data_IF_299929036906
#
_entry.id   IF_299929036906
#
_cell.length_a   1.000
_cell.length_b   1.000
_cell.length_c   1.000
_cell.angle_alpha   90.00
_cell.angle_beta   90.00
_cell.angle_gamma   90.00
#
_symmetry.space_group_name_H-M   'P 1'
#
loop_
_entity.id
_entity.type
_entity.pdbx_description
1 polymer ?
#
# COMPACT_ATOMS: atom_id res chain seq x y z
N UNK A 1 5.74 -13.45 43.46
CA UNK A 1 5.84 -13.80 42.47
C UNK A 1 5.30 -12.99 40.91
N UNK A 2 6.22 -12.16 40.86
CA UNK A 2 5.76 -11.06 39.79
C UNK A 2 5.49 -11.54 38.54
N UNK A 3 4.81 -12.09 37.57
CA UNK A 3 5.10 -11.58 36.32
C UNK A 3 4.83 -10.18 35.43
N UNK A 4 5.89 -10.11 34.94
CA UNK A 4 6.26 -8.57 34.56
C UNK A 4 5.54 -9.08 32.91
N UNK A 5 4.55 -8.09 32.36
CA UNK A 5 4.03 -8.54 30.85
C UNK A 5 4.48 -6.89 30.02
N UNK A 6 5.29 -6.98 28.96
CA UNK A 6 5.80 -6.10 28.20
C UNK A 6 4.97 -4.96 28.12
N UNK A 7 5.04 -3.67 28.61
CA UNK A 7 4.53 -2.07 28.44
C UNK A 7 5.14 -2.01 26.76
N UNK A 8 3.62 -1.89 26.09
CA UNK A 8 3.59 -1.03 24.67
C UNK A 8 4.09 0.51 24.74
N UNK A 9 5.16 1.11 24.10
CA UNK A 9 5.69 2.46 24.20
C UNK A 9 4.15 2.72 23.16
N UNK A 10 4.02 3.91 23.51
CA UNK A 10 3.38 5.33 22.42
C UNK A 10 4.46 6.34 22.47
N UNK A 11 5.13 6.86 21.40
CA UNK A 11 5.32 8.05 21.12
C UNK A 11 4.14 8.76 20.33
N UNK A 12 3.81 9.85 21.20
CA UNK A 12 3.28 11.45 20.17
C UNK A 12 4.15 12.74 20.03
N UNK A 13 4.13 13.32 18.88
CA UNK A 13 5.06 13.92 18.40
C UNK A 13 3.27 15.52 18.43
N UNK A 14 3.85 16.43 19.20
CA UNK A 14 2.42 17.60 19.10
C UNK A 14 3.18 18.96 18.50
N UNK A 15 3.15 19.77 17.94
CA UNK A 15 3.26 21.06 17.81
C UNK A 15 2.22 22.08 18.56
N UNK A 16 3.37 23.20 19.19
CA UNK A 16 2.41 24.57 20.11
C UNK A 16 2.33 25.29 19.19
N UNK A 17 1.66 26.74 19.24
CA UNK A 17 2.22 27.83 19.00
C UNK A 17 1.71 29.29 19.89
N UNK A 18 2.97 29.80 20.50
CA UNK A 18 3.23 30.61 21.56
C UNK A 18 3.36 31.67 21.57
N UNK A 19 3.20 32.89 21.35
CA UNK A 19 3.80 34.31 21.22
C UNK A 19 5.12 34.44 20.93
N UNK A 20 5.44 34.57 19.36
CA UNK A 20 6.40 34.27 18.87
C UNK A 20 7.61 33.68 18.82
N UNK A 21 6.83 32.01 19.25
CA UNK A 21 7.56 31.08 19.76
C UNK A 21 6.70 29.69 18.89
N UNK A 22 7.73 28.67 17.72
CA UNK A 22 7.38 27.07 18.17
C UNK A 22 7.85 26.70 19.22
N UNK A 23 7.15 25.57 19.60
CA UNK A 23 7.28 24.69 20.65
C UNK A 23 6.91 23.32 19.99
N UNK A 24 8.18 22.34 20.25
CA UNK A 24 8.43 21.13 19.56
C UNK A 24 8.10 20.19 21.29
N UNK A 25 6.38 19.61 21.09
CA UNK A 25 6.73 18.31 22.39
C UNK A 25 6.88 16.97 21.70
N UNK A 26 8.15 17.03 22.56
CA UNK A 26 8.26 15.13 22.25
C UNK A 26 8.09 14.38 23.68
N UNK A 27 6.97 13.82 24.08
CA UNK A 27 6.61 12.75 24.94
C UNK A 27 7.81 11.35 24.84
N UNK A 28 8.90 11.30 25.68
CA UNK A 28 9.93 9.96 25.85
C UNK A 28 9.69 9.50 26.88
N UNK A 29 9.30 8.17 26.53
CA UNK A 29 9.25 6.86 27.99
C UNK A 29 10.75 5.99 27.14
N UNK A 30 11.50 6.14 28.29
CA UNK A 30 12.50 5.04 28.61
C UNK A 30 13.49 5.29 29.90
N UNK A 31 13.24 4.01 30.49
CA UNK A 31 14.60 4.05 31.69
C UNK A 31 15.50 4.42 32.15
N UNK A 32 16.01 5.91 32.40
CA UNK A 32 16.93 6.82 32.64
C UNK A 32 16.06 6.72 34.12
N UNK A 33 17.06 6.74 35.28
CA UNK A 33 17.37 7.41 36.46
C UNK A 33 17.10 8.61 36.67
N UNK A 34 15.83 9.47 36.61
CA UNK A 34 15.49 10.52 36.84
C UNK A 34 16.18 11.10 38.17
N UNK A 35 16.91 12.00 38.59
CA UNK A 35 16.91 12.48 40.17
C UNK A 35 15.43 13.38 40.01
N UNK A 36 15.25 13.01 41.13
CA UNK A 36 13.85 13.76 42.05
C UNK A 36 14.26 15.35 41.32
N UNK A 37 12.78 15.63 40.78
CA UNK A 37 12.59 16.92 40.53
C UNK A 37 11.76 17.59 41.90
N UNK A 38 13.14 18.04 42.50
CA UNK A 38 12.43 18.92 43.97
C UNK A 38 11.41 20.05 43.88
N UNK A 39 10.35 19.82 44.00
CA UNK A 39 9.06 21.00 43.73
C UNK A 39 10.25 21.76 44.60
N UNK A 40 9.93 23.45 43.90
CA UNK A 40 10.35 24.81 44.46
C UNK A 40 8.99 24.22 45.65
N UNK A 41 9.52 24.96 47.02
CA UNK A 41 8.45 25.72 47.91
C UNK A 41 8.28 27.18 47.55
N UNK A 42 6.90 27.15 47.02
CA UNK A 42 6.50 28.32 46.38
C UNK A 42 6.09 29.42 47.91
N UNK A 43 6.08 29.09 48.75
CA UNK A 43 5.65 30.01 50.00
C UNK A 43 6.67 31.01 50.49
N UNK A 44 8.29 30.97 49.83
CA UNK A 44 9.17 31.98 49.73
C UNK A 44 9.77 33.05 49.12
N UNK A 45 9.08 33.34 48.04
CA UNK A 45 9.76 34.25 46.83
C UNK A 45 8.62 35.34 47.09
N UNK A 46 9.95 36.45 47.14
CA UNK A 46 9.62 37.62 47.85
C UNK A 46 8.95 38.59 46.21
N UNK A 47 8.15 39.39 46.21
CA UNK A 47 7.22 39.74 45.25
C UNK A 47 8.40 40.59 44.32
N UNK A 48 9.53 40.82 44.05
CA UNK A 48 10.40 41.40 43.03
C UNK A 48 11.50 40.45 42.51
N UNK A 49 11.15 39.60 41.64
CA UNK A 49 12.24 39.51 40.77
C UNK A 49 11.57 38.88 39.76
N UNK A 50 11.29 38.89 38.40
CA UNK A 50 11.21 38.41 37.40
C UNK A 50 12.89 38.51 36.89
N UNK A 51 13.15 37.48 37.00
CA UNK A 51 14.65 37.35 36.03
C UNK A 51 14.45 37.42 34.76
N UNK A 52 14.50 39.03 34.00
CA UNK A 52 14.58 39.15 32.63
C UNK A 52 15.95 38.47 32.49
N UNK A 53 15.95 37.54 32.47
CA UNK A 53 17.42 37.18 31.61
C UNK A 53 17.42 37.30 30.02
N UNK A 54 18.31 38.53 30.07
CA UNK A 54 18.59 38.62 28.79
C UNK A 54 19.21 37.65 27.78
N UNK A 55 18.59 36.76 26.72
CA UNK A 55 19.04 35.93 26.06
C UNK A 55 20.44 36.16 24.79
N UNK A 56 21.42 36.61 25.32
CA UNK A 56 22.39 36.72 24.35
C UNK A 56 23.77 36.10 25.18
N UNK A 57 24.01 35.22 24.17
CA UNK A 57 25.41 34.36 24.11
C UNK A 57 26.10 33.07 23.95
N UNK A 58 24.59 32.09 24.36
CA UNK A 58 25.48 30.63 24.45
C UNK A 58 24.25 29.74 23.47
N UNK A 59 24.51 29.25 22.28
CA UNK A 59 23.73 28.23 21.79
C UNK A 59 22.28 28.31 20.57
N UNK A 60 22.67 28.28 19.61
CA UNK A 60 20.53 28.86 18.64
C UNK A 60 19.17 27.47 19.63
N UNK A 61 19.58 26.83 20.52
CA UNK A 61 18.23 26.41 20.64
C UNK A 61 18.61 26.36 22.09
N UNK A 62 17.50 26.35 23.36
CA UNK A 62 17.38 26.54 24.39
C UNK A 62 16.41 25.47 25.03
N UNK A 63 16.65 24.44 25.76
CA UNK A 63 16.16 23.32 26.79
C UNK A 63 15.65 23.49 27.67
N UNK A 64 14.18 23.61 28.17
CA UNK A 64 13.79 24.23 29.40
C UNK A 64 13.35 22.92 29.24
N UNK A 65 13.46 21.94 30.89
CA UNK A 65 12.48 20.89 31.73
C UNK A 65 11.32 21.73 32.49
N UNK A 66 9.87 21.64 32.21
CA UNK A 66 9.22 22.14 32.94
C UNK A 66 7.64 21.15 33.47
N UNK A 67 7.58 21.11 34.51
CA UNK A 67 6.23 20.12 35.48
C UNK A 67 4.98 20.66 34.32
N UNK A 68 4.35 19.47 33.87
CA UNK A 68 3.46 19.64 33.30
C UNK A 68 2.12 20.67 33.91
N UNK A 69 2.17 20.64 34.76
CA UNK A 69 1.33 21.35 36.31
C UNK A 69 1.63 22.89 36.01
N UNK A 70 2.65 23.33 35.21
CA UNK A 70 3.12 24.64 35.59
C UNK A 70 2.43 25.17 33.88
N UNK A 71 1.92 24.08 33.13
CA UNK A 71 1.31 24.86 31.70
C UNK A 71 -0.32 24.73 32.06
N UNK A 72 -1.24 24.33 33.03
CA UNK A 72 -2.81 24.31 33.26
C UNK A 72 -3.08 24.36 34.99
N UNK A 73 -3.37 24.89 35.37
CA UNK A 73 -3.96 25.36 37.11
C UNK A 73 -5.77 24.12 36.45
N UNK A 74 -5.44 22.90 36.65
CA UNK A 74 -6.54 22.26 37.38
C UNK A 74 -6.27 20.31 37.56
N UNK A 75 -6.12 20.67 38.58
CA UNK A 75 -6.51 18.98 39.14
C UNK A 75 -6.00 17.93 39.03
N UNK A 76 -4.79 17.45 39.51
CA UNK A 76 -4.76 15.57 38.70
C UNK A 76 -3.06 15.30 38.93
N UNK A 77 -2.82 14.69 40.33
CA UNK A 77 -1.37 14.43 40.44
C UNK A 77 -1.00 13.97 39.54
N UNK A 78 0.29 14.76 38.70
CA UNK A 78 1.09 13.66 37.58
C UNK A 78 2.21 14.43 37.59
N UNK A 79 3.97 13.74 38.11
CA UNK A 79 4.95 13.70 38.53
C UNK A 79 5.73 13.81 36.85
N UNK A 80 4.92 14.25 35.71
CA UNK A 80 5.32 14.00 34.32
C UNK A 80 5.69 15.01 34.38
N UNK A 81 7.40 15.90 33.58
CA UNK A 81 7.95 16.66 32.87
C UNK A 81 8.03 16.42 32.12
N UNK A 82 7.81 17.87 30.93
CA UNK A 82 7.85 17.83 29.81
C UNK A 82 9.28 18.17 29.01
N UNK A 83 10.04 18.47 27.98
CA UNK A 83 10.74 18.93 27.41
C UNK A 83 10.26 20.12 26.84
N UNK A 84 10.78 21.01 27.02
CA UNK A 84 10.14 22.23 25.70
C UNK A 84 11.59 22.80 25.00
N UNK A 85 11.40 22.83 24.21
CA UNK A 85 12.49 23.25 22.94
C UNK A 85 12.01 24.03 22.43
N UNK A 86 12.23 25.74 23.14
CA UNK A 86 11.69 27.24 22.19
C UNK A 86 12.86 27.70 21.04
N UNK A 87 12.96 28.07 20.23
CA UNK A 87 13.39 28.59 19.07
C UNK A 87 12.93 30.11 18.86
N UNK A 88 13.65 30.91 18.83
CA UNK A 88 13.11 32.58 18.66
C UNK A 88 13.02 32.73 17.28
N UNK A 89 12.28 33.79 16.60
CA UNK A 89 11.66 33.54 15.49
C UNK A 89 12.96 34.19 14.57
N UNK A 90 14.43 34.99 14.87
CA UNK A 90 15.10 35.61 13.69
C UNK A 90 15.86 34.45 13.95
N UNK A 91 16.31 33.42 14.59
CA UNK A 91 17.22 31.94 14.69
C UNK A 91 15.97 31.22 13.75
N UNK A 92 15.10 31.10 14.03
CA UNK A 92 14.59 30.28 13.17
C UNK A 92 14.53 30.42 11.79
N UNK A 93 14.69 31.62 11.11
CA UNK A 93 14.70 32.38 9.99
C UNK A 93 15.85 32.33 9.59
N UNK A 94 16.94 32.38 10.46
CA UNK A 94 18.45 31.80 9.86
C UNK A 94 18.57 30.22 9.65
N UNK A 95 17.92 29.57 10.46
CA UNK A 95 18.05 28.28 10.22
C UNK A 95 17.53 27.91 9.50
N UNK A 96 15.93 28.05 8.72
CA UNK A 96 15.68 28.00 7.11
C UNK A 96 16.08 28.76 6.12
N UNK A 97 16.71 30.19 6.42
CA UNK A 97 17.90 30.05 5.03
C UNK A 97 18.58 29.60 5.22
N UNK A 98 19.65 28.43 5.98
CA UNK A 98 20.88 27.69 5.51
C UNK A 98 20.04 26.22 5.27
N UNK A 99 19.23 26.03 5.51
CA UNK A 99 18.58 24.84 4.47
C UNK A 99 18.26 24.91 3.55
N UNK A 100 17.89 25.92 3.21
CA UNK A 100 17.58 26.61 1.94
C UNK A 100 18.75 26.90 0.85
N UNK A 101 19.68 27.67 1.46
CA UNK A 101 20.88 27.58 1.09
C UNK A 101 21.53 26.24 0.58
N UNK A 102 21.70 25.50 1.63
CA UNK A 102 22.31 23.94 1.44
C UNK A 102 21.54 22.82 0.40
N UNK A 103 20.25 23.40 0.31
CA UNK A 103 19.48 22.50 -0.78
C UNK A 103 19.98 23.52 -1.90
N UNK A 104 19.47 24.50 -2.13
CA UNK A 104 20.22 25.37 -3.29
C UNK A 104 21.78 24.67 -4.00
N UNK A 105 22.36 24.53 -2.96
CA UNK A 105 23.44 24.65 -3.72
C UNK A 105 23.76 22.89 -3.64
N UNK A 106 22.86 21.74 -3.20
CA UNK A 106 22.67 20.37 -3.23
C UNK A 106 22.45 20.19 -4.71
N UNK A 107 21.42 20.60 -5.05
CA UNK A 107 20.88 20.74 -6.40
C UNK A 107 21.74 21.35 -7.49
N UNK A 108 21.86 22.36 -7.19
CA UNK A 108 23.05 23.37 -8.47
C UNK A 108 24.36 22.07 -8.48
N UNK A 109 25.08 21.46 -7.64
CA UNK A 109 25.83 20.61 -7.05
C UNK A 109 25.13 19.18 -8.45
N UNK A 110 24.03 18.73 -8.17
CA UNK A 110 23.69 18.16 -8.90
C UNK A 110 23.89 18.00 -10.22
N UNK A 111 23.29 19.03 -10.54
CA UNK A 111 22.83 19.80 -12.22
C UNK A 111 24.37 19.96 -12.62
N UNK A 112 25.39 20.38 -11.92
CA UNK A 112 26.89 20.34 -12.56
C UNK A 112 27.12 18.86 -13.13
N UNK A 113 27.30 18.24 -11.91
CA UNK A 113 27.70 16.86 -12.03
C UNK A 113 26.82 16.41 -13.45
N UNK A 114 25.74 16.43 -13.84
CA UNK A 114 25.06 16.11 -14.47
C UNK A 114 24.98 16.88 -15.92
N UNK A 115 25.76 17.83 -16.01
CA UNK A 115 26.19 18.55 -17.07
C UNK A 115 27.36 18.11 -17.23
N UNK A 116 28.31 17.74 -16.42
CA UNK A 116 29.81 17.57 -16.66
C UNK A 116 29.55 15.96 -17.14
N UNK A 117 28.97 15.65 -16.97
CA UNK A 117 28.85 13.77 -17.42
C UNK A 117 28.29 14.01 -18.53
N UNK A 118 27.20 14.64 -18.91
CA UNK A 118 27.01 14.82 -20.49
C UNK A 118 27.77 15.76 -21.17
N UNK A 119 28.86 16.02 -20.81
CA UNK A 119 29.76 16.90 -21.84
C UNK A 119 30.68 15.95 -22.04
N UNK A 120 31.14 15.34 -20.80
CA UNK A 120 32.38 13.94 -21.23
C UNK A 120 32.09 12.74 -21.71
N UNK A 121 30.69 12.67 -22.08
CA UNK A 121 30.01 11.81 -22.53
C UNK A 121 29.93 11.68 -24.34
N UNK A 122 29.29 13.47 -24.33
CA UNK A 122 29.47 13.57 -25.97
C UNK A 122 30.93 13.93 -26.54
N UNK A 123 32.48 13.77 -25.67
CA UNK A 123 33.75 14.28 -26.09
C UNK A 123 33.92 12.81 -26.02
N UNK A 124 33.66 11.62 -25.56
CA UNK A 124 34.15 10.45 -25.45
C UNK A 124 33.45 9.85 -26.87
N UNK A 125 32.51 10.06 -27.22
CA UNK A 125 31.62 9.70 -28.34
C UNK A 125 32.26 10.04 -29.58
N UNK A 126 33.03 11.42 -29.45
CA UNK A 126 33.22 12.24 -30.85
C UNK A 126 35.14 11.82 -30.51
N UNK A 127 35.47 11.05 -29.68
CA UNK A 127 36.83 10.63 -29.92
C UNK A 127 36.95 9.23 -30.57
N UNK A 128 35.63 8.49 -30.32
CA UNK A 128 35.63 7.29 -31.29
C UNK A 128 35.43 7.21 -32.22
N UNK A 129 34.82 7.89 -32.59
CA UNK A 129 34.25 8.71 -33.91
C UNK A 129 35.48 9.21 -34.86
N UNK A 130 36.20 9.75 -34.15
CA UNK A 130 37.99 9.86 -35.08
C UNK A 130 38.67 8.82 -35.24
N UNK A 131 38.71 7.95 -34.40
CA UNK A 131 39.42 6.94 -34.39
C UNK A 131 39.13 5.92 -35.32
N UNK A 132 37.83 5.47 -35.54
CA UNK A 132 37.03 4.82 -36.86
C UNK A 132 36.97 5.43 -37.77
N UNK A 133 37.12 6.76 -38.26
CA UNK A 133 37.33 7.14 -39.96
C UNK A 133 38.69 7.08 -40.03
N UNK A 134 39.61 6.73 -39.45
CA UNK A 134 40.81 6.78 -40.17
C UNK A 134 40.91 5.34 -40.56
N UNK A 135 40.21 4.36 -40.42
CA UNK A 135 40.62 2.59 -40.81
C UNK A 135 39.61 2.48 -42.11
N UNK A 136 38.96 3.46 -42.92
CA UNK A 136 37.46 3.24 -43.61
C UNK A 136 38.01 4.53 -44.85
N UNK A 137 38.79 3.98 -45.43
CA UNK A 137 39.78 4.95 -46.99
C UNK A 137 38.86 3.82 -47.83
N UNK A 138 37.48 4.26 -48.88
CA UNK A 138 36.86 4.11 -49.63
C UNK A 138 35.62 3.39 -49.86
N UNK A 139 34.62 4.44 -49.62
CA UNK A 139 33.52 4.60 -50.14
C UNK A 139 32.67 6.16 -50.13
N UNK A 140 32.23 6.41 -51.29
CA UNK A 140 31.47 7.87 -50.92
C UNK A 140 30.00 7.52 -49.80
N UNK A 141 29.62 8.52 -49.00
CA UNK A 141 29.07 8.40 -48.22
C UNK A 141 27.66 8.85 -48.27
N UNK A 142 26.76 8.08 -48.67
CA UNK A 142 24.87 8.55 -48.89
C UNK A 142 24.89 8.79 -47.33
N UNK A 143 24.88 10.00 -47.44
CA UNK A 143 24.12 10.70 -45.96
C UNK A 143 22.64 10.57 -45.83
N UNK A 144 22.50 9.20 -44.99
CA UNK A 144 21.50 8.99 -44.66
C UNK A 144 21.51 9.67 -42.90
N UNK A 145 20.80 10.82 -42.68
CA UNK A 145 20.17 11.39 -41.60
C UNK A 145 19.45 10.66 -41.42
N UNK A 146 19.47 8.88 -40.24
CA UNK A 146 19.45 8.57 -39.33
C UNK A 146 19.10 9.73 -38.23
N UNK A 147 17.91 10.80 -38.41
CA UNK A 147 17.20 11.10 -36.76
C UNK A 147 17.49 9.90 -35.72
N UNK A 148 18.29 10.20 -34.77
CA UNK A 148 18.42 9.13 -33.91
C UNK A 148 16.52 9.34 -32.65
N UNK A 149 16.16 8.24 -33.06
CA UNK A 149 14.30 8.31 -33.11
C UNK A 149 14.21 7.52 -31.87
N UNK A 150 14.36 8.55 -30.54
CA UNK A 150 14.11 8.05 -29.32
C UNK A 150 12.54 7.51 -29.34
N UNK A 151 12.71 6.19 -28.38
CA UNK A 151 11.06 5.48 -28.43
C UNK A 151 10.23 5.99 -27.61
N UNK A 152 9.59 6.96 -28.17
CA UNK A 152 8.80 7.60 -27.31
C UNK A 152 7.16 6.75 -26.55
N UNK A 153 7.47 7.30 -25.53
CA UNK A 153 6.10 6.45 -24.32
C UNK A 153 4.84 7.23 -24.21
N UNK A 154 4.14 6.20 -23.88
CA UNK A 154 2.55 6.81 -24.24
C UNK A 154 1.44 6.19 -23.45
N UNK A 155 0.37 6.34 -22.85
CA UNK A 155 -0.27 5.62 -22.19
C UNK A 155 -1.31 4.93 -22.66
N UNK A 156 -1.24 3.47 -22.71
CA UNK A 156 -2.11 2.42 -22.83
C UNK A 156 -3.00 2.01 -22.38
N UNK A 157 -4.23 2.01 -23.04
CA UNK A 157 -5.25 1.08 -22.51
C UNK A 157 -4.94 -0.56 -21.95
N UNK A 158 -5.14 -1.02 -20.59
CA UNK A 158 -4.70 -2.20 -20.49
C UNK A 158 -4.77 -3.54 -21.37
N UNK A 159 -3.94 -4.47 -21.88
CA UNK A 159 -3.93 -5.68 -22.26
C UNK A 159 -3.65 -6.64 -21.54
N UNK A 160 -3.62 -6.38 -20.61
CA UNK A 160 -4.18 -7.44 -19.57
C UNK A 160 -4.52 -7.01 -17.94
N UNK A 161 -5.78 -7.57 -17.50
CA UNK A 161 -6.41 -7.02 -16.22
C UNK A 161 -6.31 -7.99 -15.30
N UNK A 162 -6.03 -8.50 -14.21
CA UNK A 162 -6.18 -9.15 -13.21
C UNK A 162 -7.51 -8.48 -12.52
N UNK A 163 -8.45 -9.79 -12.56
CA UNK A 163 -10.10 -9.10 -12.67
C UNK A 163 -10.46 -9.88 -10.74
N UNK A 164 -9.92 -10.74 -10.18
CA UNK A 164 -9.97 -11.11 -9.29
C UNK A 164 -8.97 -12.29 -8.58
N UNK A 165 -9.50 -13.25 -7.40
CA UNK A 165 -10.23 -12.35 -6.61
C UNK A 165 -10.17 -12.04 -4.88
N UNK A 166 -10.55 -10.92 -4.87
CA UNK A 166 -10.15 -10.49 -3.35
C UNK A 166 -9.58 -11.06 -2.38
N UNK A 167 -8.55 -10.95 -1.79
CA UNK A 167 -7.63 -11.83 -1.09
C UNK A 167 -7.05 -12.92 -1.75
N UNK A 168 -6.79 -13.44 -2.25
CA UNK A 168 -6.54 -14.37 -3.59
C UNK A 168 -4.68 -13.82 -3.45
N UNK A 169 -4.20 -12.90 -3.35
CA UNK A 169 -2.86 -12.55 -3.69
C UNK A 169 -2.88 -11.20 -4.70
N UNK A 170 -3.97 -11.16 -5.26
CA UNK A 170 -3.88 -10.14 -6.59
C UNK A 170 -3.15 -8.93 -6.37
N UNK A 171 -2.48 -8.28 -5.12
CA UNK A 171 -1.31 -7.81 -5.20
C UNK A 171 0.17 -7.85 -5.15
N UNK A 172 0.12 -8.83 -4.42
CA UNK A 172 1.51 -9.85 -4.72
C UNK A 172 1.85 -10.20 -5.96
N UNK A 173 0.52 -10.62 -7.15
CA UNK A 173 1.16 -11.02 -8.54
C UNK A 173 1.04 -10.00 -9.31
N UNK A 174 0.60 -8.53 -8.56
CA UNK A 174 0.79 -7.73 -9.92
C UNK A 174 2.19 -7.17 -9.55
N UNK A 175 2.89 -7.43 -8.51
CA UNK A 175 4.69 -6.41 -8.00
C UNK A 175 5.08 -7.74 -8.26
N UNK A 176 5.28 -9.22 -8.42
CA UNK A 176 5.35 -10.33 -9.37
C UNK A 176 5.94 -9.48 -10.51
N UNK A 177 4.91 -9.73 -11.52
CA UNK A 177 4.93 -9.57 -12.82
C UNK A 177 5.31 -8.08 -12.94
N UNK A 178 5.60 -7.41 -12.29
CA UNK A 178 6.37 -6.34 -12.60
C UNK A 178 7.91 -6.37 -12.61
N UNK A 179 8.48 -7.30 -12.13
CA UNK A 179 10.21 -7.72 -12.10
C UNK A 179 10.17 -8.13 -13.81
N UNK A 180 9.14 -8.34 -14.47
CA UNK A 180 9.11 -8.71 -16.02
C UNK A 180 9.26 -7.09 -16.64
N UNK A 181 10.76 -7.19 -17.35
CA UNK A 181 10.71 -5.97 -18.22
C UNK A 181 9.64 -5.19 -19.03
N UNK A 182 9.20 -6.10 -19.68
CA UNK A 182 8.29 -5.99 -20.57
C UNK A 182 6.52 -5.48 -20.01
N UNK A 183 6.77 -5.86 -18.66
CA UNK A 183 5.09 -5.23 -18.31
C UNK A 183 5.14 -3.36 -17.46
N UNK A 184 4.36 -3.10 -17.51
CA UNK A 184 4.10 -1.67 -16.89
C UNK A 184 2.56 -2.50 -15.92
N UNK A 185 3.05 -1.46 -14.73
CA UNK A 185 1.85 -1.75 -13.95
C UNK A 185 0.66 -0.56 -14.04
N UNK A 186 -0.59 -0.60 -13.07
CA UNK A 186 -1.26 0.89 -13.24
C UNK A 186 -1.19 1.26 -11.88
N UNK A 187 -1.00 2.14 -11.10
CA UNK A 187 -1.12 2.33 -9.74
C UNK A 187 -2.24 2.30 -8.94
N UNK A 188 -2.03 1.39 -8.13
CA UNK A 188 -3.64 1.07 -7.22
C UNK A 188 -4.66 0.28 -7.52
N UNK A 189 -5.34 0.30 -7.77
CA UNK A 189 -7.01 -0.23 -7.96
C UNK A 189 -7.80 0.97 -8.40
N UNK A 190 -7.95 0.91 -9.87
CA UNK A 190 -8.57 2.01 -10.33
C UNK A 190 -10.11 1.81 -10.68
N UNK A 191 -10.75 0.68 -10.42
CA UNK A 191 -12.07 0.27 -10.03
C UNK A 191 -13.06 0.81 -11.28
N UNK A 192 -12.95 0.95 -12.58
CA UNK A 192 -13.52 1.62 -13.33
C UNK A 192 -14.54 0.73 -14.03
N UNK A 193 -14.54 -0.23 -14.23
CA UNK A 193 -15.67 -1.15 -14.89
C UNK A 193 -16.21 -1.61 -13.49
N UNK A 194 -16.05 -1.38 -12.30
CA UNK A 194 -17.17 -2.10 -11.30
C UNK A 194 -17.91 -1.04 -10.67
N UNK A 195 -17.40 0.25 -10.86
CA UNK A 195 -18.34 2.02 -10.33
C UNK A 195 -18.79 2.75 -11.80
N UNK A 196 -20.12 2.83 -11.42
CA UNK A 196 -20.57 3.58 -12.65
C UNK A 196 -20.58 4.89 -12.27
N UNK A 197 -20.03 5.40 -11.22
CA UNK A 197 -19.05 7.02 -10.99
C UNK A 197 -17.57 6.76 -12.17
N UNK A 198 -17.46 5.31 -12.28
CA UNK A 198 -15.63 5.90 -13.00
C UNK A 198 -16.27 5.38 -14.42
N UNK A 199 -16.73 4.77 -14.33
CA UNK A 199 -17.52 4.22 -15.78
C UNK A 199 -17.53 4.98 -16.44
N UNK A 200 -18.84 6.33 -16.41
CA UNK A 200 -19.29 7.42 -16.95
C UNK A 200 -18.33 8.25 -16.93
N UNK A 201 -17.04 8.22 -16.64
CA UNK A 201 -16.39 9.51 -16.91
C UNK A 201 -15.40 8.99 -18.74
N UNK A 202 -15.54 7.50 -18.97
CA UNK A 202 -15.18 7.01 -20.68
C UNK A 202 -13.69 6.94 -20.11
N UNK A 203 -13.39 6.14 -21.53
CA UNK A 203 -12.03 5.55 -21.52
C UNK A 203 -10.67 5.86 -21.55
N UNK A 204 -10.93 7.60 -22.20
CA UNK A 204 -10.02 8.59 -21.83
C UNK A 204 -9.57 8.47 -20.37
N UNK A 205 -10.38 8.94 -19.34
CA UNK A 205 -10.20 9.12 -18.26
C UNK A 205 -9.58 7.82 -17.25
N UNK A 206 -9.88 6.13 -18.10
CA UNK A 206 -9.16 5.49 -17.59
C UNK A 206 -8.07 5.15 -18.23
N UNK A 207 -7.61 5.26 -19.54
CA UNK A 207 -6.25 5.48 -20.62
C UNK A 207 -5.11 6.01 -19.35
N UNK A 208 -6.12 7.89 -18.88
CA UNK A 208 -4.76 8.39 -18.38
C UNK A 208 -4.49 7.83 -16.67
N UNK A 209 -5.02 6.82 -16.08
CA UNK A 209 -4.95 5.86 -14.76
C UNK A 209 -3.92 4.93 -15.33
N UNK A 210 -3.43 4.42 -16.21
CA UNK A 210 -2.49 4.29 -16.75
C UNK A 210 -1.40 4.30 -16.75
N UNK A 211 0.00 3.38 -16.35
CA UNK A 211 1.99 4.07 -16.57
C UNK A 211 1.73 4.38 -18.06
N UNK A 212 2.84 5.44 -17.97
CA UNK A 212 3.73 5.18 -19.44
C UNK A 212 4.63 3.78 -20.06
N UNK A 213 4.27 3.43 -21.04
CA UNK A 213 4.85 2.36 -21.51
C UNK A 213 5.51 2.49 -22.93
N UNK A 214 6.51 2.15 -23.33
CA UNK A 214 6.87 1.79 -24.77
C UNK A 214 5.88 0.73 -25.56
N UNK A 215 6.15 1.23 -27.08
CA UNK A 215 5.47 0.11 -28.11
C UNK A 215 6.20 -1.40 -27.71
N UNK A 216 5.05 -2.06 -27.44
CA UNK A 216 5.32 -3.67 -27.22
C UNK A 216 5.30 -4.04 -25.64
N UNK A 217 5.29 -3.07 -24.86
CA UNK A 217 5.28 -3.46 -23.27
C UNK A 217 3.69 -3.60 -23.46
N UNK A 218 3.22 -4.63 -22.27
CA UNK A 218 2.06 -5.39 -22.01
C UNK A 218 1.93 -4.24 -20.47
N UNK A 219 0.38 -3.16 -20.74
CA UNK A 219 -0.07 -2.67 -19.52
C UNK A 219 -1.01 -3.52 -18.54
N UNK A 220 -0.79 -3.82 -17.39
CA UNK A 220 -1.42 -4.32 -16.97
C UNK A 220 -2.23 -3.73 -15.54
N UNK A 221 -3.45 -3.71 -15.34
CA UNK A 221 -4.75 -2.85 -14.41
C UNK A 221 -5.11 -3.74 -13.48
N UNK A 222 -5.24 -3.72 -12.33
CA UNK A 222 -5.63 -4.62 -11.03
C UNK A 222 -6.77 -3.84 -10.26
N UNK A 223 -7.92 -4.93 -10.46
CA UNK A 223 -9.39 -4.21 -9.90
C UNK A 223 -9.65 -5.42 -9.16
N UNK A 224 -10.05 -6.14 -7.92
CA UNK A 224 -10.45 -7.55 -7.62
C UNK A 224 -11.75 -7.57 -7.31
N UNK A 225 -12.26 -6.43 -7.30
CA UNK A 225 -14.01 -6.66 -7.41
C UNK A 225 -14.31 -7.00 -8.74
N UNK A 226 -13.62 -6.70 -9.98
CA UNK A 226 -14.36 -7.09 -11.07
C UNK A 226 -14.52 -8.48 -11.20
N UNK A 227 -14.11 -9.53 -10.52
CA UNK A 227 -14.64 -10.66 -10.70
C UNK A 227 -16.34 -11.15 -10.42
N UNK A 228 -16.64 -10.60 -9.27
CA UNK A 228 -17.68 -10.81 -9.06
C UNK A 228 -19.14 -9.72 -9.33
N UNK A 229 -18.33 -8.43 -9.96
CA UNK A 229 -19.48 -7.65 -10.39
C UNK A 229 -20.03 -7.72 -11.68
N UNK A 230 -21.33 -8.14 -11.30
CA UNK A 230 -22.04 -8.43 -12.85
C UNK A 230 -21.92 -8.02 -14.47
N UNK A 231 -21.35 -6.58 -14.22
CA UNK A 231 -21.63 -5.88 -15.42
C UNK A 231 -20.47 -5.53 -16.10
N UNK A 232 -19.36 -6.18 -15.50
CA UNK A 232 -17.90 -5.66 -15.62
C UNK A 232 -16.86 -6.65 -16.96
N UNK A 233 -17.99 -8.21 -16.70
CA UNK A 233 -16.96 -8.55 -18.12
C UNK A 233 -17.68 -8.01 -19.72
N UNK A 234 -18.92 -7.49 -19.92
CA UNK A 234 -19.66 -6.67 -20.88
C UNK A 234 -18.56 -5.40 -21.26
N UNK A 235 -18.74 -4.61 -20.15
CA UNK A 235 -17.48 -3.67 -20.09
C UNK A 235 -16.13 -3.43 -20.48
N UNK A 236 -15.77 -4.73 -19.95
CA UNK A 236 -14.21 -4.93 -20.38
C UNK A 236 -13.70 -5.33 -21.96
N UNK A 237 -14.91 -6.13 -22.72
CA UNK A 237 -15.34 -6.69 -23.86
C UNK A 237 -15.63 -5.71 -24.77
N UNK A 238 -16.26 -4.77 -24.24
CA UNK A 238 -16.70 -3.63 -24.92
C UNK A 238 -15.42 -2.18 -25.45
N UNK A 239 -14.48 -2.52 -24.19
CA UNK A 239 -12.88 -1.84 -24.11
C UNK A 239 -12.08 -2.74 -25.41
N UNK A 240 -11.86 -4.01 -25.18
CA UNK A 240 -11.07 -4.85 -25.92
C UNK A 240 -11.58 -6.06 -26.35
N UNK A 241 -12.25 -6.60 -26.90
CA UNK A 241 -12.43 -7.87 -27.09
C UNK A 241 -10.87 -8.90 -27.37
N UNK A 242 -9.78 -8.53 -27.33
CA UNK A 242 -8.78 -9.34 -27.30
C UNK A 242 -7.96 -9.16 -25.78
N UNK A 243 -8.70 -8.55 -24.48
CA UNK A 243 -7.73 -8.83 -23.61
C UNK A 243 -7.10 -10.12 -22.93
N UNK A 244 -6.46 -10.12 -22.62
CA UNK A 244 -6.39 -11.28 -21.86
C UNK A 244 -6.72 -10.95 -19.69
N UNK A 245 -7.17 -12.38 -19.33
CA UNK A 245 -7.51 -11.99 -18.55
C UNK A 245 -6.99 -12.93 -17.13
N UNK A 246 -6.42 -12.19 -16.10
CA UNK A 246 -5.87 -13.00 -14.85
C UNK A 246 -7.15 -13.47 -13.67
N UNK A 247 -7.05 -14.40 -13.19
CA UNK A 247 -8.03 -15.05 -12.21
C UNK A 247 -7.02 -15.72 -11.14
N UNK A 248 -6.59 -15.34 -9.91
CA UNK A 248 -6.12 -16.12 -8.85
C UNK A 248 -7.03 -16.32 -7.48
N UNK A 249 -7.14 -16.73 -7.18
CA UNK A 249 -7.95 -17.98 -6.85
C UNK A 249 -6.82 -18.43 -5.52
N UNK A 250 -7.76 -18.65 -4.48
CA UNK A 250 -7.18 -19.65 -3.07
C UNK A 250 -8.44 -20.50 -2.58
N UNK A 251 -8.10 -21.57 -1.78
CA UNK A 251 -9.22 -22.48 -0.89
C UNK A 251 -10.16 -21.40 -0.35
N UNK A 252 -11.15 -21.78 -1.00
CA UNK A 252 -12.36 -21.28 0.04
C UNK A 252 -12.01 -20.22 1.21
N UNK A 253 -11.94 -21.43 1.97
CA UNK A 253 -12.04 -21.16 3.72
C UNK A 253 -11.27 -20.21 3.92
N UNK A 254 -10.02 -20.75 3.83
CA UNK A 254 -8.40 -19.97 3.81
C UNK A 254 -8.88 -18.02 3.33
N UNK A 255 -9.37 -18.10 1.83
CA UNK A 255 -9.42 -16.95 1.71
C UNK A 255 -11.06 -16.07 2.49
N UNK A 256 -11.82 -16.93 2.87
CA UNK A 256 -13.00 -16.29 3.39
C UNK A 256 -12.90 -15.76 4.78
N UNK A 257 -11.78 -16.47 5.32
CA UNK A 257 -11.13 -15.99 6.83
C UNK A 257 -10.47 -14.81 6.09
N UNK A 258 -9.43 -14.93 5.45
CA UNK A 258 -8.69 -14.07 5.00
C UNK A 258 -9.80 -12.03 4.80
N UNK A 259 -10.76 -12.50 4.27
CA UNK A 259 -11.74 -11.81 3.67
C UNK A 259 -12.20 -10.98 5.31
N UNK A 260 -12.64 -11.62 6.03
CA UNK A 260 -13.46 -11.79 7.51
C UNK A 260 -12.40 -10.81 8.46
N UNK A 261 -11.30 -11.38 8.94
CA UNK A 261 -10.32 -10.21 9.06
C UNK A 261 -10.14 -9.14 8.64
N UNK A 262 -10.15 -8.74 7.59
CA UNK A 262 -9.55 -7.60 6.81
C UNK A 262 -11.10 -6.51 7.09
N UNK A 263 -12.20 -7.21 6.76
CA UNK A 263 -13.64 -6.50 7.53
C UNK A 263 -13.79 -6.43 8.76
N UNK A 264 -13.21 -7.03 9.43
CA UNK A 264 -13.01 -7.04 11.28
C UNK A 264 -12.27 -5.66 11.79
N UNK A 265 -11.04 -5.93 10.90
CA UNK A 265 -10.31 -4.50 10.97
C UNK A 265 -10.74 -3.61 10.65
N UNK A 266 -10.95 -2.94 9.72
CA UNK A 266 -12.03 -1.81 9.12
C UNK A 266 -12.89 -1.36 9.69
N UNK A 267 -13.86 -2.24 10.16
CA UNK A 267 -14.98 -1.88 11.39
C UNK A 267 -14.29 -1.25 12.57
N UNK A 268 -13.64 -1.96 13.53
CA UNK A 268 -12.77 -1.75 14.27
C UNK A 268 -12.16 -0.60 14.41
N UNK A 269 -11.23 0.01 13.03
CA UNK A 269 -10.91 1.56 12.73
C UNK A 269 -11.88 2.15 12.28
N UNK A 270 -12.94 2.24 11.74
CA UNK A 270 -14.32 3.54 11.45
C UNK A 270 -14.92 3.34 13.07
N UNK A 271 -15.03 2.69 14.15
CA UNK A 271 -15.87 2.89 15.11
C UNK A 271 -14.70 3.44 16.20
N UNK A 272 -13.76 3.58 15.81
CA UNK A 272 -12.49 4.16 16.78
C UNK A 272 -12.58 5.88 16.05
N UNK A 273 -12.52 5.97 14.65
CA UNK A 273 -13.06 7.30 14.66
C UNK A 273 -14.38 7.89 14.76
N UNK A 274 -15.01 7.54 15.18
CA UNK A 274 -16.63 7.90 15.70
C UNK A 274 -16.56 8.41 17.08
N UNK A 275 -15.79 7.85 17.84
CA UNK A 275 -15.40 7.61 19.43
C UNK A 275 -15.03 9.15 19.92
N UNK A 276 -13.48 9.35 18.62
CA UNK A 276 -12.74 10.51 19.02
C UNK A 276 -12.94 11.57 18.11
N UNK A 277 -14.27 11.35 17.13
CA UNK A 277 -14.57 12.63 16.40
C UNK A 277 -16.21 13.63 17.28
N UNK A 278 -16.79 13.21 18.28
CA UNK A 278 -17.50 13.75 19.34
C UNK A 278 -17.01 14.62 20.32
N UNK A 279 -16.05 14.25 20.36
CA UNK A 279 -15.36 15.10 21.32
C UNK A 279 -14.60 16.70 21.19
N UNK A 280 -15.20 17.27 19.99
CA UNK A 280 -14.27 18.76 19.63
C UNK A 280 -15.57 19.96 18.93
N UNK A 281 -16.46 20.28 19.43
CA UNK A 281 -17.04 20.99 19.10
C UNK A 281 -15.68 22.29 18.76
N UNK A 282 -15.37 23.17 17.71
CA UNK A 282 -14.79 24.31 17.54
C UNK A 282 -13.52 24.09 15.81
N UNK A 283 -14.81 24.65 15.20
CA UNK A 283 -14.44 25.93 14.48
C UNK A 283 -12.98 25.32 13.22
N UNK A 284 -13.95 25.09 11.79
CA UNK A 284 -13.05 25.39 10.42
C UNK A 284 -11.64 25.29 9.95
N UNK A 285 -11.74 24.86 9.35
CA UNK A 285 -10.75 24.52 8.25
C UNK A 285 -11.01 23.60 7.19
N UNK A 286 -11.21 24.30 5.95
CA UNK A 286 -11.62 23.69 4.57
C UNK A 286 -10.49 22.72 4.07
N UNK A 287 -11.08 21.55 4.03
CA UNK A 287 -9.89 20.50 3.48
C UNK A 287 -11.35 19.58 3.30
N UNK A 288 -11.34 19.32 1.88
CA UNK A 288 -12.30 18.24 1.47
C UNK A 288 -11.94 17.13 1.27
N UNK A 289 -12.53 16.52 2.39
CA UNK A 289 -12.52 14.96 2.80
C UNK A 289 -14.36 14.74 2.64
N UNK A 290 -14.51 13.99 1.41
CA UNK A 290 -15.90 13.97 1.50
C UNK A 290 -16.09 12.39 2.51
N UNK A 291 -17.23 13.06 3.45
CA UNK A 291 -17.61 12.60 4.37
C UNK A 291 -18.96 11.84 3.71
N UNK A 292 -18.77 10.89 2.91
CA UNK A 292 -20.18 10.18 2.24
C UNK A 292 -20.80 9.80 3.84
N UNK A 293 -21.84 10.53 4.04
CA UNK A 293 -22.88 10.44 4.91
C UNK A 293 -23.01 8.62 5.14
N UNK A 294 -22.72 7.83 6.44
CA UNK A 294 -22.72 6.71 6.25
C UNK A 294 -24.27 6.20 6.79
N UNK A 295 -25.56 5.79 6.16
CA UNK A 295 -26.82 5.43 6.27
C UNK A 295 -26.75 4.65 7.59
N UNK A 296 -27.36 5.07 8.96
CA UNK A 296 -27.17 4.23 10.13
C UNK A 296 -27.29 2.55 9.95
N UNK A 297 -28.08 2.03 8.99
CA UNK A 297 -28.12 0.91 8.57
C UNK A 297 -26.79 0.20 8.35
N UNK A 298 -25.70 0.91 7.80
CA UNK A 298 -24.17 0.77 7.40
C UNK A 298 -23.26 0.95 8.38
N UNK A 299 -23.73 1.71 9.52
CA UNK A 299 -23.10 1.75 10.55
C UNK A 299 -23.31 0.78 11.47
N UNK A 300 -24.49 0.17 11.93
CA UNK A 300 -24.57 -1.20 12.52
C UNK A 300 -24.59 -2.25 11.78
N UNK A 301 -24.49 -2.62 10.85
CA UNK A 301 -23.47 -3.73 9.84
C UNK A 301 -22.22 -3.53 10.32
N UNK A 302 -21.80 -2.63 10.36
CA UNK A 302 -20.46 -2.59 10.38
C UNK A 302 -19.80 -2.98 12.08
N UNK A 303 -20.80 -2.24 13.00
CA UNK A 303 -20.57 -2.39 14.47
C UNK A 303 -20.66 -4.27 14.80
N UNK A 304 -22.11 -4.60 14.22
CA UNK A 304 -22.08 -6.05 14.05
C UNK A 304 -20.85 -6.91 13.65
N UNK A 305 -20.27 -6.84 12.60
CA UNK A 305 -19.31 -7.30 11.99
C UNK A 305 -17.80 -7.02 12.96
N UNK A 306 -17.37 -6.18 13.43
CA UNK A 306 -16.53 -6.18 14.49
C UNK A 306 -16.64 -6.63 15.93
N UNK A 307 -17.78 -7.18 16.22
CA UNK A 307 -17.87 -7.19 17.32
C UNK A 307 -18.11 -9.40 17.55
N UNK A 308 -18.36 -9.85 16.46
CA UNK A 308 -19.30 -11.54 16.11
C UNK A 308 -17.77 -12.19 15.56
N UNK A 309 -17.74 -13.11 16.32
CA UNK A 309 -16.75 -14.59 15.66
C UNK A 309 -16.91 -14.92 14.15
N UNK A 310 -15.39 -15.21 13.45
CA UNK A 310 -16.15 -15.39 12.00
C UNK A 310 -17.37 -16.76 12.13
N UNK A 311 -17.28 -17.67 13.35
CA UNK A 311 -17.59 -19.02 13.38
C UNK A 311 -19.85 -18.78 13.32
N UNK A 312 -20.14 -17.44 13.94
CA UNK A 312 -21.39 -16.97 14.05
C UNK A 312 -21.57 -15.84 12.96
N UNK A 313 -20.75 -15.91 12.14
CA UNK A 313 -21.13 -14.91 10.97
C UNK A 313 -21.08 -16.16 9.68
N UNK A 314 -20.52 -17.36 10.13
CA UNK A 314 -20.16 -18.31 8.46
C UNK A 314 -21.63 -19.36 8.84
N UNK A 315 -22.04 -19.67 10.00
CA UNK A 315 -22.71 -20.80 10.68
C UNK A 315 -24.26 -20.07 11.30
N UNK A 316 -25.38 -20.24 10.48
CA UNK A 316 -26.91 -19.84 10.84
C UNK A 316 -26.91 -20.65 12.21
N UNK A 317 -28.03 -20.19 13.00
CA UNK A 317 -28.52 -20.99 14.32
C UNK A 317 -29.04 -22.17 13.78
N UNK A 318 -29.70 -22.60 12.12
CA UNK A 318 -30.30 -24.07 12.40
C UNK A 318 -29.18 -24.81 12.06
N UNK A 319 -27.54 -24.36 11.96
CA UNK A 319 -26.30 -24.76 11.66
C UNK A 319 -25.96 -25.14 10.33
N UNK A 320 -26.86 -24.48 9.50
CA UNK A 320 -26.41 -24.46 8.04
C UNK A 320 -25.17 -23.38 7.48
N UNK A 321 -24.66 -23.54 6.80
CA UNK A 321 -23.50 -22.63 6.05
C UNK A 321 -24.41 -21.22 5.59
N UNK A 322 -23.74 -20.01 6.36
CA UNK A 322 -24.40 -18.70 5.89
C UNK A 322 -23.27 -18.35 4.60
N UNK A 323 -24.48 -18.49 3.17
CA UNK A 323 -24.20 -18.24 2.46
C UNK A 323 -24.67 -16.96 1.67
N UNK A 324 -25.25 -16.30 2.23
CA UNK A 324 -25.67 -14.99 1.83
C UNK A 324 -24.21 -13.60 2.68
N UNK A 325 -23.24 -14.78 3.39
CA UNK A 325 -22.11 -13.79 4.07
C UNK A 325 -21.23 -13.60 3.06
N UNK A 326 -20.93 -12.51 2.88
CA UNK A 326 -20.53 -12.10 1.89
C UNK A 326 -18.59 -12.76 1.98
N UNK A 327 -18.29 -12.84 2.70
CA UNK A 327 -16.89 -13.69 2.43
C UNK A 327 -17.12 -15.44 1.60
N UNK A 328 -18.14 -15.67 2.42
CA UNK A 328 -18.62 -16.76 1.95
C UNK A 328 -19.10 -17.00 0.18
N UNK A 329 -20.30 -16.16 0.17
CA UNK A 329 -20.25 -15.71 -1.41
C UNK A 329 -19.75 -15.78 -2.48
N UNK A 330 -18.60 -14.54 -1.78
CA UNK A 330 -17.35 -14.71 -2.57
C UNK A 330 -16.57 -15.82 -2.98
N UNK A 331 -16.59 -16.46 -2.16
CA UNK A 331 -15.57 -17.95 -2.18
C UNK A 331 -16.22 -18.93 -3.08
N UNK A 332 -17.99 -18.60 -4.01
CA UNK A 332 -18.24 -20.10 -4.53
C UNK A 332 -18.31 -18.94 -6.08
N UNK A 333 -16.97 -19.71 -6.48
CA UNK A 333 -16.28 -19.17 -7.85
C UNK A 333 -16.81 -19.47 -8.52
N UNK A 334 -17.82 -20.64 -8.90
CA UNK A 334 -17.69 -21.08 -9.94
C UNK A 334 -19.22 -20.06 -10.40
N UNK A 335 -20.07 -20.09 -9.37
CA UNK A 335 -21.05 -18.92 -9.72
C UNK A 335 -20.66 -17.44 -10.61
N UNK A 336 -19.81 -17.16 -10.12
CA UNK A 336 -18.91 -16.00 -11.01
C UNK A 336 -18.32 -16.16 -12.26
N UNK A 337 -17.47 -17.52 -12.43
CA UNK A 337 -16.78 -17.86 -13.46
C UNK A 337 -17.50 -18.04 -14.56
N UNK A 338 -18.86 -18.58 -14.51
CA UNK A 338 -19.91 -18.68 -15.65
C UNK A 338 -20.14 -17.37 -16.76
N UNK A 339 -20.47 -16.65 -15.95
CA UNK A 339 -20.55 -14.91 -16.09
C UNK A 339 -19.38 -14.53 -17.20
N UNK A 340 -18.44 -14.95 -17.20
CA UNK A 340 -17.09 -14.59 -17.42
C UNK A 340 -16.80 -15.87 -18.68
N UNK A 341 -17.35 -16.85 -18.67
CA UNK A 341 -17.19 -17.69 -19.78
C UNK A 341 -18.46 -17.52 -20.51
N UNK A 342 -19.33 -16.60 -20.29
CA UNK A 342 -20.49 -16.64 -21.63
C UNK A 342 -20.17 -15.16 -22.62
N UNK A 343 -18.97 -14.03 -21.73
CA UNK A 343 -18.10 -13.22 -22.73
C UNK A 343 -16.97 -13.33 -23.19
N UNK A 344 -16.04 -13.77 -22.52
CA UNK A 344 -14.83 -14.39 -22.92
C UNK A 344 -14.71 -15.77 -23.40
N UNK A 345 -13.90 -16.47 -24.39
CA UNK A 345 -13.34 -17.48 -24.37
C UNK A 345 -12.51 -18.10 -23.49
N UNK A 346 -12.33 -19.50 -23.13
CA UNK A 346 -11.59 -19.97 -22.19
C UNK A 346 -9.86 -20.20 -22.01
N UNK A 347 -9.57 -19.82 -23.26
CA UNK A 347 -8.53 -18.89 -23.65
C UNK A 347 -7.77 -17.91 -23.32
N UNK A 348 -8.49 -17.08 -23.16
CA UNK A 348 -8.38 -15.32 -22.78
C UNK A 348 -8.13 -14.95 -21.11
N UNK A 349 -8.30 -16.57 -20.38
CA UNK A 349 -8.63 -16.50 -19.01
C UNK A 349 -7.65 -17.28 -18.52
N UNK A 350 -6.49 -16.99 -17.75
CA UNK A 350 -5.79 -17.68 -17.05
C UNK A 350 -6.44 -17.37 -15.47
N UNK A 351 -6.56 -18.81 -15.01
CA UNK A 351 -6.76 -19.24 -13.41
C UNK A 351 -5.50 -19.30 -12.58
N UNK A 352 -5.19 -18.85 -11.82
CA UNK A 352 -3.88 -19.09 -11.29
C UNK A 352 -3.80 -19.38 -9.85
N UNK A 353 -3.44 -20.57 -9.46
CA UNK A 353 -3.02 -20.81 -8.07
C UNK A 353 -2.38 -19.90 -6.79
N UNK A 354 -3.20 -19.40 -6.11
CA UNK A 354 -2.81 -18.47 -5.38
C UNK A 354 -1.82 -19.08 -4.21
N UNK A 355 -2.38 -20.45 -3.67
CA UNK A 355 -1.89 -21.19 -2.90
C UNK A 355 -0.20 -21.60 -3.15
N UNK A 356 -0.19 -22.10 -4.82
CA UNK A 356 1.06 -22.69 -4.81
C UNK A 356 1.77 -21.17 -5.12
N UNK A 357 1.23 -20.00 -5.78
CA UNK A 357 2.24 -18.83 -6.03
C UNK A 357 2.76 -18.31 -4.66
N UNK A 358 2.29 -18.84 -3.68
CA UNK A 358 2.85 -18.65 -2.12
C UNK A 358 3.93 -19.73 -1.79
N UNK A 359 3.47 -21.22 -1.99
CA UNK A 359 4.81 -21.65 -2.13
C UNK A 359 5.66 -21.90 -2.54
N UNK A 360 5.61 -21.73 -3.89
CA UNK A 360 6.40 -21.19 -5.14
C UNK A 360 6.19 -20.44 -5.68
N UNK A 361 6.56 -19.13 -6.20
CA UNK A 361 6.22 -18.46 -7.15
C UNK A 361 6.36 -18.29 -8.61
N UNK A 362 7.35 -19.13 -8.91
CA UNK A 362 8.27 -19.49 -10.28
C UNK A 362 7.46 -20.29 -11.32
N UNK A 363 6.71 -21.20 -11.27
CA UNK A 363 6.13 -21.84 -11.88
C UNK A 363 4.84 -21.22 -12.42
N UNK A 364 4.32 -20.57 -11.08
CA UNK A 364 2.66 -19.78 -11.68
C UNK A 364 2.98 -18.83 -12.53
N UNK A 365 4.33 -18.32 -11.98
CA UNK A 365 4.12 -16.90 -13.12
C UNK A 365 4.94 -17.41 -14.36
N UNK A 366 6.20 -18.45 -14.48
CA UNK A 366 5.78 -18.83 -16.12
C UNK A 366 5.21 -19.00 -16.85
N UNK A 367 3.64 -19.79 -16.26
CA UNK A 367 2.58 -20.14 -16.97
C UNK A 367 2.19 -18.50 -17.27
N UNK A 368 1.90 -17.27 -16.70
CA UNK A 368 1.52 -16.47 -16.87
C UNK A 368 2.29 -15.61 -18.20
N UNK A 369 3.81 -15.65 -17.99
CA UNK A 369 4.63 -15.30 -18.84
C UNK A 369 4.31 -16.30 -20.04
N UNK A 370 4.03 -17.08 -20.42
CA UNK A 370 3.83 -18.01 -21.58
C UNK A 370 2.25 -17.37 -22.41
N UNK A 371 1.33 -17.02 -21.31
CA UNK A 371 0.11 -16.76 -21.58
C UNK A 371 0.01 -15.80 -21.90
N UNK A 372 1.11 -15.09 -21.72
CA UNK A 372 0.87 -12.97 -22.35
C UNK A 372 1.57 -13.25 -23.32
N UNK A 373 2.14 -14.11 -23.66
CA UNK A 373 3.35 -13.96 -24.96
C UNK A 373 4.30 -13.90 -24.57
N UNK A 374 5.17 -13.55 -23.05
CA UNK A 374 6.10 -13.36 -23.05
C UNK A 374 7.68 -14.09 -22.93
N UNK A 375 8.80 -13.97 -22.93
CA UNK A 375 9.85 -15.16 -23.09
C UNK A 375 9.73 -15.03 -21.47
N UNK A 376 10.41 -15.77 -20.72
CA UNK A 376 10.85 -16.27 -19.04
C UNK A 376 11.71 -15.88 -18.38
N UNK A 377 11.39 -14.68 -18.09
CA UNK A 377 12.57 -14.21 -17.28
C UNK A 377 12.42 -13.65 -15.40
N UNK A 378 11.36 -13.97 -15.29
CA UNK A 378 11.20 -14.13 -13.74
C UNK A 378 11.45 -15.35 -13.43
N UNK A 379 12.40 -15.37 -12.76
CA UNK A 379 13.12 -16.49 -11.80
C UNK A 379 13.38 -16.69 -10.80
N UNK A 380 14.48 -17.38 -9.96
CA UNK A 380 14.20 -17.77 -8.21
C UNK A 380 15.43 -16.76 -7.70
N UNK A 381 16.33 -16.31 -8.56
CA UNK A 381 17.03 -15.01 -8.23
C UNK A 381 15.97 -13.85 -7.77
N UNK A 382 14.63 -13.63 -8.88
CA UNK A 382 13.89 -12.40 -7.98
C UNK A 382 13.45 -12.56 -6.84
N UNK A 383 13.79 -14.00 -5.31
CA UNK A 383 12.74 -13.75 -4.95
C UNK A 383 13.39 -14.16 -3.46
N UNK A 384 12.91 -13.88 -2.37
CA UNK A 384 13.84 -14.34 -1.43
C UNK A 384 12.31 -15.24 -0.04
N UNK A 385 13.07 -16.14 0.81
CA UNK A 385 11.62 -16.36 1.34
C UNK A 385 11.99 -15.74 2.64
N UNK A 386 10.71 -14.67 3.52
CA UNK A 386 11.23 -14.16 4.45
C UNK A 386 10.60 -14.93 5.69
N UNK A 387 11.15 -15.24 6.55
CA UNK A 387 10.85 -16.31 7.66
C UNK A 387 10.03 -15.66 8.72
N UNK A 388 10.26 -14.29 8.95
CA UNK A 388 9.54 -13.66 9.63
C UNK A 388 8.03 -13.49 9.22
N UNK A 389 7.66 -13.16 8.08
CA UNK A 389 6.36 -12.71 7.63
C UNK A 389 5.58 -14.06 7.06
N UNK A 390 6.45 -15.18 6.34
CA UNK A 390 5.84 -16.25 5.67
C UNK A 390 5.68 -16.39 4.86
N UNK A 391 6.61 -15.60 3.79
CA UNK A 391 6.24 -15.61 2.70
C UNK A 391 7.18 -14.92 1.63
N UNK A 392 7.58 -15.49 0.43
CA UNK A 392 8.59 -14.75 -0.76
C UNK A 392 8.32 -13.17 -0.84
N UNK A 393 9.45 -12.20 -0.66
CA UNK A 393 9.44 -11.06 -0.83
C UNK A 393 10.64 -11.17 -1.92
N UNK A 394 10.46 -9.84 -2.83
CA UNK A 394 10.91 -9.14 -4.19
C UNK A 394 12.37 -8.94 -3.96
N UNK A 395 13.34 -9.88 -4.90
CA UNK A 395 14.83 -8.92 -5.18
C UNK A 395 15.29 -8.50 -6.27
N UNK A 396 15.48 -7.73 -6.42
CA UNK A 396 16.17 -7.01 -7.13
C UNK A 396 17.55 -6.74 -7.51
N UNK A 397 18.70 -6.68 -8.39
CA UNK A 397 19.70 -6.21 -8.51
C UNK A 397 20.50 -5.64 -7.64
N UNK A 398 19.38 -4.48 -7.42
CA UNK A 398 19.60 -2.94 -6.48
C UNK A 398 19.18 -3.10 -5.54
N UNK A 399 17.93 -4.00 -4.76
CA UNK A 399 17.08 -3.29 -3.76
C UNK A 399 16.36 -4.94 -3.22
N UNK A 400 16.02 -5.43 -2.44
CA UNK A 400 15.09 -6.09 -1.60
C UNK A 400 13.56 -5.45 -0.88
N UNK A 401 12.28 -5.93 -1.19
CA UNK A 401 11.08 -5.47 -1.59
C UNK A 401 10.06 -6.41 -0.96
N UNK A 402 9.82 -6.69 0.20
CA UNK A 402 8.27 -7.19 1.12
C UNK A 402 6.99 -6.43 0.59
N UNK A 403 5.99 -6.81 0.65
CA UNK A 403 4.49 -6.41 0.75
C UNK A 403 4.60 -6.00 2.35
N UNK A 404 3.82 -4.88 2.17
CA UNK A 404 3.50 -3.83 3.48
C UNK A 404 3.22 -5.13 4.87
N UNK A 405 2.88 -4.57 6.15
CA UNK A 405 2.24 -5.31 6.99
C UNK A 405 0.94 -5.46 6.77
N UNK A 406 0.46 -4.57 6.23
CA UNK A 406 -0.92 -4.34 6.06
C UNK A 406 -1.23 -6.11 5.19
N UNK A 407 -0.88 -6.55 4.75
CA UNK A 407 -0.77 -7.77 3.78
C UNK A 407 -0.07 -9.47 4.63
N UNK A 408 -0.62 -9.97 4.01
CA UNK A 408 0.22 -11.10 5.07
C UNK A 408 -0.22 -11.56 6.51
N UNK A 409 -1.61 -10.50 6.82
CA UNK A 409 -1.93 -10.88 8.65
C UNK A 409 -2.45 -11.70 8.95
N UNK A 410 -1.74 -12.58 10.16
CA UNK A 410 -1.94 -13.73 10.66
C UNK A 410 -3.95 -13.52 10.68
N UNK A 411 -4.48 -15.25 10.44
CA UNK A 411 -5.73 -15.05 10.47
C UNK A 411 -6.24 -15.50 11.85
N UNK A 412 -7.18 -15.18 12.26
CA UNK A 412 -7.99 -15.80 13.57
C UNK A 412 -7.49 -17.20 13.76
N UNK A 413 -7.93 -18.26 14.87
CA UNK A 413 -7.82 -19.49 15.19
C UNK A 413 -9.39 -19.27 15.20
N UNK A 414 -9.84 -20.51 13.83
CA UNK A 414 -10.98 -20.77 13.90
C UNK A 414 -10.97 -22.38 14.05
N UNK A 415 -12.16 -22.82 15.05
CA UNK A 415 -12.72 -23.92 15.23
C UNK A 415 -12.71 -24.97 13.61
N UNK A 416 -11.67 -25.95 13.94
CA UNK A 416 -11.47 -27.08 13.16
C UNK A 416 -12.56 -27.41 12.25
N UNK A 417 -13.96 -27.51 13.31
CA UNK A 417 -14.99 -28.70 13.20
C UNK A 417 -15.70 -27.37 12.06
N UNK A 418 -15.83 -25.93 12.04
CA UNK A 418 -16.05 -25.21 11.66
C UNK A 418 -15.21 -25.17 10.32
N UNK A 419 -13.99 -25.20 10.22
CA UNK A 419 -13.33 -25.69 8.84
C UNK A 419 -13.09 -27.02 7.95
N UNK A 420 -13.54 -27.84 8.70
CA UNK A 420 -14.18 -29.16 8.15
C UNK A 420 -15.35 -29.17 7.40
N UNK A 421 -16.67 -28.39 8.34
CA UNK A 421 -17.95 -28.47 7.31
C UNK A 421 -17.71 -27.22 6.11
N UNK A 422 -17.28 -26.24 6.45
CA UNK A 422 -16.87 -25.29 5.76
C UNK A 422 -16.27 -25.47 3.95
N UNK A 423 -15.33 -26.52 4.55
CA UNK A 423 -14.96 -27.32 2.85
C UNK A 423 -15.49 -28.57 2.71
N UNK A 424 -16.14 -29.40 3.49
CA UNK A 424 -17.06 -29.98 2.54
C UNK A 424 -18.27 -29.09 1.88
N UNK A 425 -18.73 -28.42 2.64
CA UNK A 425 -20.05 -27.40 1.70
C UNK A 425 -19.17 -27.04 0.70
N UNK A 426 -18.07 -26.44 0.54
CA UNK A 426 -17.37 -25.68 -0.52
C UNK A 426 -16.96 -26.88 -1.64
N UNK A 427 -16.88 -28.37 -1.18
CA UNK A 427 -16.36 -29.51 -2.05
C UNK A 427 -16.81 -29.45 -3.65
N UNK A 428 -18.41 -29.34 -3.51
CA UNK A 428 -19.11 -29.50 -4.87
C UNK A 428 -19.26 -28.22 -5.71
N UNK A 429 -18.82 -27.09 -4.97
CA UNK A 429 -18.79 -26.11 -5.53
C UNK A 429 -17.34 -25.90 -6.08
N UNK A 430 -16.56 -26.53 -5.76
CA UNK A 430 -14.95 -26.72 -6.24
C UNK A 430 -14.88 -28.04 -6.99
N UNK A 431 -15.60 -28.65 -7.25
CA UNK A 431 -16.08 -29.55 -8.71
C UNK A 431 -16.23 -28.99 -9.53
N UNK A 432 -17.55 -27.60 -9.69
CA UNK A 432 -18.15 -27.13 -10.63
C UNK A 432 -17.01 -26.31 -11.22
N UNK A 433 -16.53 -25.60 -10.50
CA UNK A 433 -15.37 -24.57 -10.65
C UNK A 433 -14.44 -25.07 -11.43
N UNK A 434 -13.56 -26.80 -10.67
CA UNK A 434 -13.27 -26.97 -11.68
C UNK A 434 -13.23 -27.70 -13.15
N UNK A 435 -14.24 -27.89 -13.13
CA UNK A 435 -14.88 -28.48 -14.25
C UNK A 435 -15.01 -27.09 -15.50
N UNK A 436 -15.02 -25.94 -15.01
CA UNK A 436 -15.25 -24.85 -15.74
C UNK A 436 -13.91 -24.55 -16.33
N UNK A 437 -12.99 -24.32 -15.71
CA UNK A 437 -11.40 -24.07 -15.65
C UNK A 437 -10.50 -25.13 -16.24
N UNK A 438 -10.83 -26.45 -16.05
CA UNK A 438 -10.27 -27.36 -16.93
C UNK A 438 -8.90 -27.85 -16.12
N UNK A 439 -8.98 -27.61 -14.89
CA UNK A 439 -8.01 -28.11 -13.39
C UNK A 439 -8.35 -28.06 -12.07
N UNK A 440 -8.04 -29.29 -11.71
CA UNK A 440 -7.92 -29.37 -10.43
C UNK A 440 -7.18 -28.73 -9.87
N UNK A 441 -7.22 -27.59 -8.69
CA UNK A 441 -6.78 -26.84 -7.77
C UNK A 441 -6.20 -28.02 -7.02
N UNK A 442 -6.51 -29.21 -6.81
CA UNK A 442 -6.00 -29.77 -5.39
C UNK A 442 -6.25 -29.57 -4.02
N UNK A 443 -7.60 -28.55 -3.42
CA UNK A 443 -7.87 -27.89 -2.44
C UNK A 443 -8.26 -28.52 -1.78
N UNK A 444 -8.31 -28.61 0.15
CA UNK A 444 -8.86 -29.85 0.62
C UNK A 444 -10.47 -30.05 0.96
N UNK A 445 -10.72 -31.10 0.72
CA UNK A 445 -12.11 -31.30 0.70
C UNK A 445 -12.52 -31.57 2.33
N UNK A 446 -11.74 -31.84 3.42
CA UNK A 446 -12.17 -32.05 4.93
C UNK A 446 -11.33 -30.95 6.05
#
# INVERSE_FOLDING_TARGET
MGSNGPVMMHSGFGLFYEKDKLLFHLSSYSGMEFQECERPNLTQMPNKARPRREWSTLSPIDVLWMPRSAMRPAEGDTSDCILVVGISRPKMAAAFLSVALLSLFLTFHVLYDSAVYSLHAASAVEGRAVELVSQVRATPPLLFSSKVHYPRTSRHLPQAIIIGVRKCGTRALLEMLFLHPQIQKASGEVHFFDRDDNYGKGLEWYRRKMPYSFRGQITIEKSPSYFVTPEVPERIRAMNASVKLLLIVREPVTRAISDYTQLRIHAATASTLIINGNGSNGSNSNGTLSSRSINGQQQQSQQVQATRSFEELVIRPDGTINESYRPVAISLYHTFMHRWLEVFSREQILVVNGDQLIEDPVPQLRKIESFLGLEPRIGRHNFYFNHTKGFYCLRNETSEKCLRESKGRRHPRVSPLVVTKLRRFFNEHNQRFYELVGEDLGWPEE
#
